data_IF_430576837362
#
_entry.id   IF_430576837362
#
_cell.length_a   1.000
_cell.length_b   1.000
_cell.length_c   1.000
_cell.angle_alpha   90.00
_cell.angle_beta   90.00
_cell.angle_gamma   90.00
#
_symmetry.space_group_name_H-M   'P 1'
#
loop_
_entity.id
_entity.type
_entity.pdbx_description
1 polymer ?
#
# COMPACT_ATOMS: atom_id res chain seq x y z
N UNK A 1 19.04 27.56 -1.37
CA UNK A 1 20.31 26.58 -2.49
C UNK A 1 19.78 26.64 -4.12
N UNK A 2 20.22 26.96 -4.81
CA UNK A 2 20.40 26.49 -6.24
C UNK A 2 21.16 25.82 -7.09
N UNK A 3 20.79 24.96 -7.43
CA UNK A 3 21.94 23.58 -8.26
C UNK A 3 21.02 24.01 -9.69
N UNK A 4 22.33 22.46 -10.77
CA UNK A 4 22.20 22.75 -12.10
C UNK A 4 22.61 21.39 -11.99
N UNK A 5 21.86 20.35 -12.74
CA UNK A 5 22.13 18.91 -12.76
C UNK A 5 23.18 18.71 -13.61
N UNK A 6 24.29 18.25 -13.26
CA UNK A 6 25.05 17.52 -14.34
C UNK A 6 24.99 16.42 -15.48
N UNK A 7 25.36 16.84 -16.59
CA UNK A 7 24.91 16.49 -18.26
C UNK A 7 25.84 15.54 -18.95
N UNK A 8 26.64 15.26 -17.41
CA UNK A 8 27.72 13.89 -17.93
C UNK A 8 27.25 12.65 -16.78
N UNK A 9 26.18 13.30 -16.01
CA UNK A 9 25.95 12.11 -14.87
C UNK A 9 24.33 11.60 -15.52
N UNK A 10 23.83 12.85 -15.78
CA UNK A 10 22.20 12.40 -16.50
C UNK A 10 22.24 12.45 -17.47
N UNK A 11 21.60 11.46 -17.95
CA UNK A 11 21.05 12.07 -19.47
C UNK A 11 20.54 13.09 -19.95
N UNK A 12 21.15 13.46 -21.90
CA UNK A 12 20.69 14.69 -21.85
C UNK A 12 19.05 15.21 -21.88
N UNK A 13 18.49 14.01 -21.88
CA UNK A 13 16.77 14.02 -22.39
C UNK A 13 16.17 13.85 -21.22
N UNK A 14 16.81 13.68 -19.75
CA UNK A 14 16.01 14.12 -18.55
C UNK A 14 15.48 15.18 -18.08
N UNK A 15 14.88 15.90 -17.40
CA UNK A 15 13.97 16.53 -17.57
C UNK A 15 13.55 16.10 -16.30
N UNK A 16 12.92 17.71 -15.44
CA UNK A 16 12.06 17.60 -14.40
C UNK A 16 10.65 17.63 -14.90
N UNK A 17 10.05 16.38 -13.83
CA UNK A 17 8.86 16.45 -14.02
C UNK A 17 8.06 17.10 -12.83
N UNK A 18 7.33 17.69 -13.97
CA UNK A 18 6.39 19.04 -13.13
C UNK A 18 5.35 18.61 -11.75
N UNK A 19 4.29 17.07 -12.24
CA UNK A 19 3.66 16.57 -11.90
C UNK A 19 4.55 16.11 -10.40
N UNK A 20 5.52 15.39 -10.49
CA UNK A 20 6.02 14.71 -9.46
C UNK A 20 6.63 15.62 -8.74
N UNK A 21 6.98 16.71 -8.70
CA UNK A 21 7.23 17.72 -7.94
C UNK A 21 5.79 18.74 -7.12
N UNK A 22 5.08 18.80 -7.96
CA UNK A 22 3.57 19.17 -7.49
C UNK A 22 3.40 17.96 -6.65
N UNK A 23 3.32 16.94 -6.72
CA UNK A 23 2.37 15.29 -5.87
C UNK A 23 3.49 15.53 -4.62
N UNK A 24 5.24 15.56 -5.01
CA UNK A 24 6.01 15.78 -3.44
C UNK A 24 5.72 17.01 -2.36
N UNK A 25 5.34 18.31 -3.07
CA UNK A 25 5.19 19.52 -2.29
C UNK A 25 3.61 19.55 -1.76
N UNK A 26 2.78 19.18 -2.66
CA UNK A 26 1.48 18.59 -1.95
C UNK A 26 1.47 17.37 -0.92
N UNK A 27 2.35 16.56 -0.88
CA UNK A 27 2.15 15.75 -0.18
C UNK A 27 2.72 15.99 1.22
N UNK A 28 4.12 17.14 1.30
CA UNK A 28 5.06 17.25 2.66
C UNK A 28 4.11 18.64 2.85
N UNK A 29 3.11 19.40 2.33
CA UNK A 29 2.05 20.39 2.92
C UNK A 29 1.34 19.55 3.90
N UNK A 30 0.53 18.79 2.99
CA UNK A 30 -0.23 17.65 4.23
C UNK A 30 0.75 16.96 5.65
N UNK A 31 1.58 17.03 5.01
CA UNK A 31 2.45 16.19 6.61
C UNK A 31 2.72 17.13 7.70
N UNK A 32 2.70 18.25 7.17
CA UNK A 32 3.20 19.57 7.98
C UNK A 32 1.97 20.75 8.07
N UNK A 33 1.14 20.68 9.07
CA UNK A 33 0.43 21.50 9.37
C UNK A 33 0.51 22.90 9.42
N UNK A 34 0.48 23.76 8.37
CA UNK A 34 0.33 25.28 8.47
C UNK A 34 2.06 25.48 7.29
N UNK A 35 2.35 24.85 7.02
CA UNK A 35 3.90 24.97 6.04
C UNK A 35 3.12 25.66 4.29
N UNK A 36 3.42 26.04 4.16
CA UNK A 36 3.05 26.66 2.57
C UNK A 36 4.94 26.31 1.63
N UNK A 37 4.04 25.18 0.64
CA UNK A 37 4.91 25.06 -0.63
C UNK A 37 4.68 25.78 -1.75
N UNK A 38 5.58 26.94 -2.63
CA UNK A 38 5.21 27.56 -3.14
C UNK A 38 6.56 26.71 -4.57
N UNK A 39 5.35 25.91 -5.63
CA UNK A 39 6.15 25.30 -6.67
C UNK A 39 6.11 26.90 -7.96
N UNK A 40 6.70 27.45 -8.36
CA UNK A 40 7.29 28.00 -9.64
C UNK A 40 7.90 27.27 -10.50
N UNK A 41 7.12 27.34 -11.89
CA UNK A 41 7.87 26.76 -13.12
C UNK A 41 7.66 27.68 -13.82
N UNK A 42 9.29 28.52 -14.33
CA UNK A 42 9.65 29.24 -14.85
C UNK A 42 9.95 28.97 -16.58
N UNK A 43 9.95 27.99 -16.80
CA UNK A 43 10.18 26.89 -18.14
C UNK A 43 9.32 26.63 -18.87
N UNK A 44 8.24 26.13 -18.17
CA UNK A 44 6.99 25.94 -19.25
C UNK A 44 7.53 24.67 -19.17
N UNK A 45 7.48 23.77 -18.24
CA UNK A 45 7.61 21.86 -17.74
C UNK A 45 6.28 21.31 -17.89
N UNK A 46 5.35 22.07 -17.72
CA UNK A 46 3.52 21.60 -17.72
C UNK A 46 3.28 21.38 -19.07
N UNK A 47 1.99 20.29 -19.33
CA UNK A 47 1.24 20.24 -20.23
C UNK A 47 0.95 21.40 -21.21
N UNK A 48 1.32 22.41 -21.68
CA UNK A 48 0.49 23.52 -22.21
C UNK A 48 2.01 24.40 -22.45
N UNK A 49 3.20 24.25 -22.29
CA UNK A 49 4.34 25.75 -22.10
C UNK A 49 4.04 26.73 -21.62
N UNK A 50 3.19 26.72 -20.97
CA UNK A 50 3.08 28.10 -20.32
C UNK A 50 3.80 27.93 -18.47
N UNK A 51 4.36 29.13 -18.29
CA UNK A 51 4.98 29.38 -17.14
C UNK A 51 3.51 29.30 -15.62
N UNK A 52 4.32 28.92 -15.12
CA UNK A 52 2.55 28.65 -13.94
C UNK A 52 3.38 28.74 -12.43
N UNK A 53 2.52 29.12 -11.12
CA UNK A 53 2.59 28.74 -10.01
C UNK A 53 1.40 28.24 -9.24
N UNK A 54 2.08 27.20 -8.37
CA UNK A 54 1.06 26.36 -7.40
C UNK A 54 1.45 26.39 -6.10
N UNK A 55 0.27 27.24 -5.23
CA UNK A 55 0.69 27.28 -3.88
C UNK A 55 0.21 25.69 -2.89
N UNK A 56 0.49 25.33 -2.12
CA UNK A 56 0.12 24.03 -1.23
C UNK A 56 -0.18 24.43 -0.18
N UNK A 57 -0.73 24.75 1.37
CA UNK A 57 -1.02 24.90 2.40
C UNK A 57 -2.03 23.45 2.62
N UNK A 58 -2.18 23.25 3.92
CA UNK A 58 -3.01 22.13 3.99
C UNK A 58 -3.09 22.19 5.98
N UNK A 59 -4.18 22.88 6.53
CA UNK A 59 -3.65 23.11 7.89
C UNK A 59 -4.52 21.83 8.58
N UNK A 60 -5.42 21.02 8.01
CA UNK A 60 -6.19 19.85 8.43
C UNK A 60 -5.52 18.58 8.18
N UNK A 61 -4.13 18.89 7.54
CA UNK A 61 -3.01 18.04 7.79
C UNK A 61 -3.06 16.31 7.34
N UNK A 62 -2.87 15.50 7.61
CA UNK A 62 -3.16 13.95 7.12
C UNK A 62 -4.58 13.37 6.82
N UNK A 63 -5.75 13.97 7.75
CA UNK A 63 -6.98 13.91 7.29
C UNK A 63 -7.30 14.51 6.13
N UNK A 64 -7.08 15.88 5.56
CA UNK A 64 -7.13 16.27 4.39
C UNK A 64 -6.66 15.12 3.44
N UNK A 65 -5.30 14.75 3.80
CA UNK A 65 -4.70 14.14 2.97
C UNK A 65 -5.09 12.65 2.56
N UNK A 66 -5.94 11.88 4.04
CA UNK A 66 -6.75 11.00 3.62
C UNK A 66 -7.90 11.16 2.81
N UNK A 67 -8.30 12.43 2.51
CA UNK A 67 -9.55 13.02 2.30
C UNK A 67 -9.31 12.89 0.53
N UNK A 68 -8.39 13.72 0.47
CA UNK A 68 -7.35 14.07 -1.01
C UNK A 68 -6.88 12.62 -1.71
N UNK A 69 -7.04 10.99 -0.92
CA UNK A 69 -6.25 10.24 -2.04
C UNK A 69 -7.65 9.10 -1.94
N UNK A 70 -8.76 9.47 -1.60
CA UNK A 70 -9.55 8.75 -1.05
C UNK A 70 -10.77 9.14 -2.97
N UNK A 71 -10.50 8.12 -3.76
CA UNK A 71 -11.74 8.70 -4.74
C UNK A 71 -12.74 8.15 -4.62
N UNK A 72 -13.23 7.11 -3.71
CA UNK A 72 -14.60 6.67 -3.16
C UNK A 72 -15.44 7.46 -2.91
N UNK A 73 -16.83 6.91 -2.75
CA UNK A 73 -17.49 7.47 -1.74
C UNK A 73 -17.12 7.07 -0.54
N UNK A 74 -17.19 7.71 0.92
CA UNK A 74 -17.35 7.26 2.22
C UNK A 74 -18.16 6.27 2.68
N UNK A 75 -18.04 5.44 3.00
CA UNK A 75 -18.60 4.76 4.25
C UNK A 75 -18.86 5.25 6.01
N UNK A 76 -17.60 5.96 6.42
CA UNK A 76 -17.18 6.28 7.38
C UNK A 76 -16.64 7.34 7.19
N UNK A 77 -16.41 8.56 8.13
CA UNK A 77 -15.81 10.20 7.91
C UNK A 77 -14.01 9.70 8.14
N UNK A 78 -13.61 10.14 7.89
CA UNK A 78 -12.25 10.15 8.27
C UNK A 78 -11.80 10.30 9.77
N UNK A 79 -11.54 9.12 10.36
CA UNK A 79 -10.95 8.46 11.66
C UNK A 79 -9.75 8.93 11.91
N UNK A 80 -9.68 9.62 12.79
CA UNK A 80 -8.04 10.34 13.50
C UNK A 80 -7.50 9.74 14.73
N UNK A 81 -7.09 8.39 14.06
CA UNK A 81 -5.95 8.14 15.75
C UNK A 81 -4.77 8.69 15.99
N UNK A 82 -4.60 9.01 17.33
CA UNK A 82 -2.99 9.47 17.74
C UNK A 82 -2.91 8.80 18.65
N UNK A 83 -1.89 8.60 19.45
CA UNK A 83 -0.95 8.07 20.40
C UNK A 83 0.45 8.34 20.34
N UNK A 84 1.07 7.44 21.15
CA UNK A 84 2.56 7.66 21.79
C UNK A 84 2.96 6.21 22.59
N UNK A 85 3.73 5.62 22.51
CA UNK A 85 4.36 4.47 23.38
C UNK A 85 6.15 5.03 23.52
N UNK A 86 6.32 4.25 24.44
CA UNK A 86 8.00 4.15 24.73
C UNK A 86 8.67 2.84 24.03
N UNK A 87 9.67 2.95 24.21
CA UNK A 87 10.47 1.80 23.87
C UNK A 87 12.44 1.77 24.21
N UNK A 88 12.37 0.85 25.07
CA UNK A 88 13.96 0.99 25.20
C UNK A 88 14.86 0.78 24.20
N UNK A 89 16.49 1.48 24.09
CA UNK A 89 17.59 0.74 23.32
C UNK A 89 18.48 1.05 23.49
N UNK A 90 19.54 -0.27 23.68
CA UNK A 90 20.73 -0.08 23.81
C UNK A 90 21.47 0.87 23.01
N UNK A 91 21.89 1.74 23.15
CA UNK A 91 22.86 2.56 22.64
C UNK A 91 24.47 2.82 23.31
N UNK A 92 25.50 3.12 22.75
CA UNK A 92 26.74 3.25 23.09
C UNK A 92 26.68 4.48 23.21
N UNK A 93 27.01 4.71 24.67
CA UNK A 93 27.05 6.46 24.47
C UNK A 93 28.74 6.49 25.39
N UNK A 94 29.33 7.87 24.92
CA UNK A 94 30.73 8.12 25.39
C UNK A 94 30.12 8.72 27.01
N UNK A 95 31.29 8.29 27.93
CA UNK A 95 31.28 8.52 29.08
C UNK A 95 32.08 9.57 29.21
N UNK A 96 32.39 10.27 30.49
CA UNK A 96 33.17 11.35 30.55
C UNK A 96 34.53 11.07 30.04
N UNK A 97 34.68 9.76 30.94
CA UNK A 97 36.27 9.04 30.47
C UNK A 97 36.71 8.41 28.76
N UNK A 98 35.61 9.17 28.07
CA UNK A 98 35.80 8.96 26.52
C UNK A 98 35.92 7.64 25.82
N UNK A 99 35.19 6.26 27.06
CA UNK A 99 35.03 5.00 26.80
C UNK A 99 33.18 4.87 26.27
N UNK A 100 32.90 3.90 25.54
CA UNK A 100 31.84 3.70 25.13
C UNK A 100 30.90 2.67 26.06
N UNK A 101 30.29 2.98 26.54
CA UNK A 101 29.56 2.10 27.47
C UNK A 101 28.06 2.08 27.22
N UNK A 102 27.18 0.83 27.03
CA UNK A 102 25.87 0.63 26.29
C UNK A 102 25.32 1.19 27.53
N UNK A 103 24.42 1.85 27.01
CA UNK A 103 23.55 2.60 27.83
C UNK A 103 21.77 2.44 27.43
N UNK A 104 21.19 2.10 28.24
CA UNK A 104 19.72 1.70 27.88
C UNK A 104 18.89 3.16 27.94
N UNK A 105 18.41 3.54 27.03
CA UNK A 105 18.07 4.82 26.40
C UNK A 105 16.26 4.52 26.47
N UNK A 106 15.58 5.18 26.64
CA UNK A 106 14.26 5.29 26.44
C UNK A 106 13.96 6.22 25.63
N UNK A 107 13.02 5.66 24.38
CA UNK A 107 12.70 6.37 23.54
C UNK A 107 11.49 6.71 22.97
N UNK A 108 10.89 7.43 22.55
CA UNK A 108 9.24 7.92 22.52
C UNK A 108 9.12 7.26 20.96
N UNK A 109 8.00 6.65 20.85
CA UNK A 109 6.97 6.56 19.26
C UNK A 109 5.75 7.45 19.40
N UNK A 110 5.62 8.05 18.58
CA UNK A 110 4.32 9.01 18.22
C UNK A 110 3.45 8.51 17.20
N UNK A 111 2.48 7.88 17.23
CA UNK A 111 1.79 7.28 16.46
C UNK A 111 0.66 8.12 15.71
N UNK A 112 0.21 8.69 14.47
CA UNK A 112 -0.64 9.59 14.20
C UNK A 112 -1.12 8.77 12.77
N UNK A 113 -2.48 8.60 12.71
CA UNK A 113 -2.92 7.98 11.20
C UNK A 113 -4.05 8.59 11.23
N UNK A 114 -4.38 8.65 10.10
CA UNK A 114 -5.89 9.22 9.52
C UNK A 114 -6.46 7.60 8.32
N UNK A 115 -7.83 7.09 8.54
CA UNK A 115 -8.36 6.23 7.53
C UNK A 115 -9.39 6.67 7.51
N UNK A 116 -10.17 6.06 6.16
CA UNK A 116 -11.33 6.04 6.35
C UNK A 116 -11.88 4.75 5.30
N UNK A 117 -12.53 4.23 5.53
CA UNK A 117 -13.42 3.36 4.44
C UNK A 117 -14.43 3.89 3.83
N UNK A 118 -14.33 3.46 2.00
CA UNK A 118 -15.51 3.74 1.33
C UNK A 118 -16.02 2.65 0.60
N UNK A 119 -16.52 2.61 -0.54
CA UNK A 119 -17.49 1.71 -1.03
C UNK A 119 -16.46 0.92 -2.28
N UNK A 120 -14.51 1.50 -2.50
CA UNK A 120 -13.90 0.68 -3.56
C UNK A 120 -13.67 -0.65 -2.72
N UNK A 121 -13.23 -1.30 -3.74
CA UNK A 121 -12.56 -2.71 -3.40
C UNK A 121 -11.19 -2.75 -3.06
N UNK A 122 -10.60 -1.50 -3.78
CA UNK A 122 -8.89 -1.43 -3.32
C UNK A 122 -8.46 -0.23 -2.31
N UNK A 123 -7.54 -1.27 -1.56
CA UNK A 123 -6.76 -0.21 -0.83
C UNK A 123 -5.76 0.59 -1.07
N UNK A 124 -5.91 1.87 -0.22
CA UNK A 124 -5.24 2.89 -0.92
C UNK A 124 -4.35 3.03 0.45
N UNK A 125 -3.15 2.79 0.39
CA UNK A 125 -2.18 2.96 1.64
C UNK A 125 -0.93 4.05 1.68
N UNK A 126 -0.80 5.02 2.67
CA UNK A 126 0.50 5.57 2.58
C UNK A 126 1.03 5.85 3.66
N UNK A 127 2.32 5.35 4.08
CA UNK A 127 3.11 5.50 5.05
C UNK A 127 4.60 6.50 5.23
N UNK A 128 4.21 6.80 6.51
CA UNK A 128 5.46 8.11 6.45
C UNK A 128 6.53 7.75 7.90
N UNK A 129 7.16 8.29 7.57
CA UNK A 129 8.49 7.84 8.91
C UNK A 129 9.23 9.32 9.10
N UNK A 130 8.77 10.52 10.38
CA UNK A 130 9.46 11.78 10.37
C UNK A 130 9.56 12.21 8.57
N UNK A 131 7.88 12.28 7.82
CA UNK A 131 7.75 13.22 6.71
C UNK A 131 8.72 12.22 5.74
N UNK A 132 9.17 11.13 6.13
CA UNK A 132 10.05 10.28 4.89
C UNK A 132 9.14 9.01 4.38
N UNK A 133 8.77 8.93 2.61
CA UNK A 133 7.62 8.37 2.64
C UNK A 133 8.20 6.96 2.67
N UNK A 134 7.48 5.61 2.94
CA UNK A 134 7.76 4.52 3.10
C UNK A 134 6.74 3.38 2.02
N UNK A 135 7.30 3.88 0.75
CA UNK A 135 6.61 3.16 -0.09
C UNK A 135 6.45 1.38 -0.11
N UNK A 136 7.53 0.88 0.59
CA UNK A 136 7.59 -0.46 1.07
C UNK A 136 6.62 -1.14 2.46
N UNK A 137 6.79 0.11 3.05
CA UNK A 137 5.81 0.03 4.22
C UNK A 137 6.97 -0.34 5.61
N UNK A 138 7.09 -1.45 6.35
CA UNK A 138 8.43 -1.69 7.42
C UNK A 138 7.46 -2.17 8.82
N UNK A 139 7.76 -2.21 9.61
CA UNK A 139 7.38 -2.30 11.09
C UNK A 139 6.04 -1.81 11.47
N UNK A 140 5.82 -0.86 11.05
CA UNK A 140 4.89 0.22 11.53
C UNK A 140 3.32 -0.58 10.59
N UNK A 141 3.79 -0.05 9.50
CA UNK A 141 2.59 -0.51 8.04
C UNK A 141 2.19 -2.44 8.93
N UNK A 142 2.90 -3.08 9.27
CA UNK A 142 2.80 -4.40 9.72
C UNK A 142 1.73 -4.33 11.04
N UNK A 143 2.17 -3.47 12.20
CA UNK A 143 1.69 -3.06 12.96
C UNK A 143 0.54 -2.50 12.74
N UNK A 144 -0.02 -1.68 12.00
CA UNK A 144 -1.24 -1.32 12.02
C UNK A 144 -2.48 -2.73 11.27
N UNK A 145 -1.63 -2.93 10.17
CA UNK A 145 -2.62 -3.80 9.11
C UNK A 145 -2.67 -5.21 10.44
N UNK A 146 -2.21 -6.04 11.40
CA UNK A 146 -2.37 -6.54 12.43
C UNK A 146 -3.30 -6.06 13.06
N UNK A 147 -3.05 -4.47 13.89
CA UNK A 147 -4.32 -4.20 14.61
C UNK A 147 -5.59 -4.26 14.20
N UNK A 148 -5.72 -3.68 12.74
CA UNK A 148 -7.07 -3.94 12.15
C UNK A 148 -7.91 -4.64 11.93
N UNK A 149 -7.18 -6.00 11.52
CA UNK A 149 -7.38 -7.40 11.28
C UNK A 149 -7.70 -8.04 13.14
N UNK A 150 -7.03 -8.04 13.53
CA UNK A 150 -7.50 -8.05 14.95
C UNK A 150 -8.26 -7.84 15.99
N UNK A 151 -8.49 -6.42 15.69
CA UNK A 151 -9.41 -5.20 16.68
C UNK A 151 -10.49 -6.10 16.19
N UNK A 152 -10.54 -5.85 14.56
CA UNK A 152 -11.73 -5.93 14.11
C UNK A 152 -12.87 -7.89 14.30
N UNK A 153 -11.75 -8.24 14.29
CA UNK A 153 -12.67 -10.23 14.53
C UNK A 153 -12.62 -9.85 15.59
N UNK A 154 -12.03 -9.44 17.01
CA UNK A 154 -12.48 -9.25 18.18
C UNK A 154 -13.97 -8.68 18.68
N UNK A 155 -14.25 -7.79 17.86
CA UNK A 155 -15.54 -6.90 18.23
C UNK A 155 -16.61 -7.55 17.05
N UNK A 156 -16.06 -8.21 15.30
CA UNK A 156 -17.43 -8.78 15.31
C UNK A 156 -17.67 -9.95 15.90
N UNK A 157 -16.79 -11.04 16.67
CA UNK A 157 -17.03 -11.95 17.25
C UNK A 157 -18.32 -11.74 18.64
N UNK A 158 -17.93 -10.30 18.88
CA UNK A 158 -18.91 -9.86 20.50
C UNK A 158 -19.89 -9.29 20.50
N UNK A 159 -20.09 -8.94 18.79
CA UNK A 159 -21.31 -8.62 18.34
C UNK A 159 -21.98 -9.48 17.59
N UNK A 160 -21.68 -10.65 17.74
CA UNK A 160 -22.47 -12.00 17.39
C UNK A 160 -22.93 -11.46 15.57
N UNK A 161 -21.84 -10.27 14.45
CA UNK A 161 -21.41 -10.62 13.55
C UNK A 161 -21.21 -11.79 12.20
N UNK A 162 -19.77 -12.50 13.45
CA UNK A 162 -19.89 -13.25 12.67
C UNK A 162 -20.27 -14.53 13.44
N UNK A 163 -20.83 -15.51 12.95
CA UNK A 163 -21.03 -16.71 13.65
C UNK A 163 -20.13 -17.26 13.93
N UNK A 164 -20.19 -18.54 15.14
CA UNK A 164 -19.04 -19.04 15.57
C UNK A 164 -18.33 -20.19 14.59
N UNK A 165 -18.89 -20.73 13.56
CA UNK A 165 -19.06 -21.44 12.34
C UNK A 165 -18.77 -20.97 11.37
N UNK A 166 -18.09 -19.85 11.17
CA UNK A 166 -17.69 -18.27 10.43
C UNK A 166 -16.43 -18.56 10.66
N UNK A 167 -15.62 -18.56 9.21
CA UNK A 167 -13.83 -18.43 9.70
C UNK A 167 -13.68 -16.79 9.93
N UNK A 168 -12.87 -16.36 10.15
CA UNK A 168 -12.37 -15.29 10.99
C UNK A 168 -12.21 -14.39 9.37
N UNK A 169 -12.29 -12.89 9.52
CA UNK A 169 -11.77 -11.95 8.39
C UNK A 169 -10.45 -12.15 8.52
N UNK A 170 -9.58 -11.97 7.40
CA UNK A 170 -7.75 -12.05 7.13
C UNK A 170 -7.79 -10.16 7.11
N UNK A 171 -6.54 -9.73 7.04
CA UNK A 171 -6.28 -8.86 6.27
C UNK A 171 -6.94 -7.60 5.39
N UNK A 172 -6.73 -9.01 4.18
CA UNK A 172 -7.44 -8.39 2.76
C UNK A 172 -8.90 -7.79 2.92
N UNK A 173 -9.91 -8.67 3.90
CA UNK A 173 -10.60 -8.53 4.16
C UNK A 173 -11.25 -7.52 4.72
N UNK A 174 -10.00 -7.19 5.81
CA UNK A 174 -10.39 -5.95 6.93
C UNK A 174 -10.30 -4.93 5.78
N UNK A 175 -9.32 -4.80 5.02
CA UNK A 175 -8.47 -3.70 4.40
C UNK A 175 -9.10 -2.62 3.05
N UNK A 176 -10.11 -4.06 2.60
CA UNK A 176 -10.63 -3.67 1.45
C UNK A 176 -11.54 -2.55 1.66
N UNK A 177 -11.45 -1.09 0.44
CA UNK A 177 -12.04 -0.24 0.36
C UNK A 177 -11.06 0.79 1.39
N UNK A 178 -10.39 0.49 2.11
CA UNK A 178 -9.72 1.43 2.95
C UNK A 178 -8.68 2.30 2.30
N UNK A 179 -9.19 3.71 3.15
CA UNK A 179 -7.69 4.62 2.31
C UNK A 179 -7.32 5.05 3.31
N UNK A 180 -6.01 4.97 3.84
CA UNK A 180 -5.39 5.15 5.20
C UNK A 180 -3.74 5.96 5.07
N UNK A 181 -3.29 7.13 5.94
CA UNK A 181 -2.38 7.72 6.05
C UNK A 181 -1.70 7.23 7.49
N UNK A 182 -0.62 6.32 7.33
CA UNK A 182 -0.06 6.28 8.88
C UNK A 182 1.43 6.95 8.68
N UNK A 183 1.45 7.93 9.83
CA UNK A 183 2.48 8.42 9.92
C UNK A 183 3.11 7.93 11.67
N UNK A 184 4.14 7.89 11.45
CA UNK A 184 5.18 8.05 12.83
C UNK A 184 6.58 8.61 13.29
N UNK A 185 6.60 9.00 14.20
CA UNK A 185 7.22 9.70 14.87
C UNK A 185 8.30 9.30 15.44
N UNK A 186 9.82 9.28 15.70
CA UNK A 186 10.53 8.29 16.35
C UNK A 186 12.09 8.90 16.19
N UNK A 187 12.79 9.33 16.93
CA UNK A 187 14.24 9.34 17.38
C UNK A 187 14.87 8.31 16.41
N UNK A 188 16.13 8.59 15.80
CA UNK A 188 16.82 7.51 15.39
C UNK A 188 16.22 6.09 14.49
N UNK A 189 15.00 6.84 13.47
CA UNK A 189 14.00 5.71 12.88
C UNK A 189 15.70 4.33 12.01
N UNK A 190 15.54 3.14 12.80
CA UNK A 190 16.34 2.42 11.54
C UNK A 190 15.58 1.83 10.35
N UNK A 191 16.28 1.87 9.20
CA UNK A 191 15.63 1.76 7.81
C UNK A 191 15.92 0.15 7.24
N UNK A 192 15.72 -0.21 6.82
CA UNK A 192 16.38 -1.10 5.92
C UNK A 192 17.03 -0.92 4.44
N UNK A 193 18.52 -0.18 4.14
CA UNK A 193 18.91 -0.17 3.23
C UNK A 193 19.31 1.47 3.35
N UNK A 194 19.96 2.09 2.44
CA UNK A 194 20.25 3.22 1.93
C UNK A 194 18.65 4.31 1.81
N UNK A 195 17.79 3.39 0.89
CA UNK A 195 16.82 3.93 0.73
C UNK A 195 15.72 4.69 1.33
N UNK A 196 15.65 4.39 2.17
CA UNK A 196 14.62 4.56 3.52
C UNK A 196 13.17 4.00 2.95
N UNK A 197 13.24 3.23 2.57
CA UNK A 197 12.09 2.67 1.75
C UNK A 197 11.49 1.68 2.46
N UNK A 198 11.94 0.90 4.11
CA UNK A 198 11.06 0.36 4.55
C UNK A 198 11.72 0.35 6.25
N UNK A 199 10.57 0.58 7.01
CA UNK A 199 11.29 1.23 8.37
C UNK A 199 11.33 -0.72 9.25
N UNK A 200 12.98 -0.82 9.85
CA UNK A 200 13.10 -1.69 10.16
C UNK A 200 13.06 -1.76 12.25
N UNK A 201 12.96 -0.69 12.68
CA UNK A 201 12.95 -0.32 13.83
C UNK A 201 11.29 -1.31 14.38
N UNK A 202 11.86 -2.46 15.87
CA UNK A 202 11.05 -3.55 15.92
C UNK A 202 10.13 -3.13 16.74
N UNK A 203 10.40 -2.21 17.67
CA UNK A 203 9.87 -1.76 18.58
C UNK A 203 8.23 -0.82 17.85
N UNK A 204 7.79 -0.05 16.37
CA UNK A 204 7.28 0.48 15.73
C UNK A 204 5.96 -0.32 15.98
N UNK A 205 6.33 -1.61 15.52
CA UNK A 205 4.95 -2.53 15.56
C UNK A 205 4.10 -2.86 16.83
N UNK A 206 4.66 -3.09 17.86
CA UNK A 206 4.05 -3.17 18.88
C UNK A 206 3.19 -1.65 19.18
N UNK A 207 3.93 -0.71 19.40
CA UNK A 207 3.31 0.23 19.88
C UNK A 207 2.32 0.60 18.78
N UNK A 208 2.71 0.64 17.56
CA UNK A 208 1.36 1.09 16.58
C UNK A 208 0.56 0.26 16.83
N UNK A 209 0.37 -1.16 16.77
CA UNK A 209 -0.29 -1.72 16.96
C UNK A 209 -1.68 -1.65 18.20
N UNK A 210 -0.30 -1.73 19.40
CA UNK A 210 -1.33 -1.15 20.80
C UNK A 210 -2.51 0.09 20.51
N UNK A 211 -1.67 1.26 19.96
CA UNK A 211 -2.25 2.33 19.78
C UNK A 211 -3.74 2.29 18.44
N UNK A 212 -3.52 1.61 17.78
CA UNK A 212 -4.71 1.46 16.74
C UNK A 212 -5.62 0.56 16.91
N UNK A 213 -5.40 -0.64 17.72
CA UNK A 213 -5.76 -1.54 18.90
C UNK A 213 -7.10 -0.78 19.73
N UNK A 214 -6.43 -0.11 20.32
CA UNK A 214 -7.23 0.67 21.07
C UNK A 214 -8.45 1.18 20.28
N UNK A 215 -8.13 2.62 19.92
CA UNK A 215 -8.74 3.43 18.88
C UNK A 215 -9.53 2.98 17.90
N UNK A 216 -9.36 1.68 17.58
CA UNK A 216 -10.14 1.35 16.73
C UNK A 216 -11.34 0.68 17.48
N UNK A 217 -10.82 -0.29 18.74
CA UNK A 217 -12.11 -0.91 19.35
C UNK A 217 -12.67 0.27 20.33
N UNK A 218 -12.15 1.64 20.32
CA UNK A 218 -13.21 2.29 20.97
C UNK A 218 -14.56 2.49 20.05
N UNK A 219 -13.83 3.19 18.59
CA UNK A 219 -14.65 3.61 17.44
C UNK A 219 -15.77 1.96 17.01
N UNK A 220 -15.24 1.70 16.85
CA UNK A 220 -16.06 0.57 17.09
C UNK A 220 -17.13 -0.36 17.64
N UNK A 221 -17.27 0.18 19.00
CA UNK A 221 -17.57 0.05 19.91
C UNK A 221 -18.47 0.81 20.86
N UNK A 222 -18.39 2.38 19.89
CA UNK A 222 -18.83 3.47 20.23
C UNK A 222 -20.65 3.37 20.76
N UNK A 223 -20.80 4.18 21.84
CA UNK A 223 -22.55 4.26 21.69
C UNK A 223 -22.93 5.04 21.02
N UNK A 224 -22.33 5.86 20.88
CA UNK A 224 -22.52 7.90 20.13
C UNK A 224 -22.76 6.93 18.77
N UNK A 225 -24.51 7.48 18.56
CA UNK A 225 -25.75 7.28 17.57
C UNK A 225 -24.94 7.37 15.87
N UNK A 226 -24.55 8.40 15.99
CA UNK A 226 -23.30 8.53 13.96
C UNK A 226 -22.05 7.60 13.99
N UNK A 227 -21.17 7.55 15.28
CA UNK A 227 -20.59 6.46 15.16
C UNK A 227 -20.63 5.37 15.27
N UNK A 228 -21.88 4.57 15.98
CA UNK A 228 -22.13 3.44 16.08
C UNK A 228 -22.93 2.81 14.57
N UNK A 229 -23.62 3.66 14.02
CA UNK A 229 -24.73 3.59 12.79
C UNK A 229 -23.04 3.23 11.56
N UNK A 230 -22.32 4.28 11.60
CA UNK A 230 -20.66 4.39 10.25
C UNK A 230 -20.15 2.80 10.78
N UNK A 231 -19.75 2.82 12.53
CA UNK A 231 -18.83 1.45 12.66
C UNK A 231 -19.60 -0.01 11.96
N UNK A 232 -20.92 0.15 12.43
CA UNK A 232 -22.01 -1.33 11.94
C UNK A 232 -21.53 -1.31 10.60
N UNK A 233 -21.75 0.08 9.60
CA UNK A 233 -21.72 -0.28 8.41
C UNK A 233 -20.67 -0.84 7.73
N UNK A 234 -19.56 -0.45 8.49
CA UNK A 234 -17.88 -0.53 8.34
C UNK A 234 -17.86 -2.06 8.33
N UNK A 235 -18.13 -2.72 10.03
CA UNK A 235 -18.39 -4.16 10.35
C UNK A 235 -18.82 -4.51 9.09
N UNK A 236 -20.33 -4.49 8.45
CA UNK A 236 -21.12 -4.84 7.57
C UNK A 236 -19.77 -5.11 6.53
N UNK A 237 -19.89 -4.50 5.90
CA UNK A 237 -18.54 -4.56 4.43
C UNK A 237 -17.44 -5.41 4.77
N UNK A 238 -16.82 -5.75 6.03
CA UNK A 238 -15.68 -6.13 6.34
C UNK A 238 -15.72 -7.94 5.81
N UNK A 239 -17.02 -8.22 6.55
CA UNK A 239 -17.59 -9.50 6.89
C UNK A 239 -18.38 -10.02 5.29
N UNK A 240 -19.11 -8.24 4.75
CA UNK A 240 -19.26 -9.08 3.04
C UNK A 240 -18.03 -9.38 2.25
N UNK A 241 -16.66 -8.80 2.75
CA UNK A 241 -15.84 -9.13 1.60
C UNK A 241 -15.30 -10.34 2.27
N UNK A 242 -14.85 -10.93 3.21
CA UNK A 242 -14.92 -12.27 3.74
C UNK A 242 -16.14 -13.17 3.01
N UNK A 243 -17.04 -12.84 3.27
CA UNK A 243 -17.78 -13.86 2.55
C UNK A 243 -17.78 -14.07 0.96
N UNK A 244 -17.73 -13.38 0.30
CA UNK A 244 -17.32 -12.85 -0.98
C UNK A 244 -16.11 -13.58 -1.55
N UNK A 245 -14.78 -13.55 -0.62
CA UNK A 245 -13.68 -14.19 -0.68
C UNK A 245 -13.86 -16.28 -0.49
N UNK A 246 -14.85 -16.18 0.74
CA UNK A 246 -14.70 -17.48 0.82
C UNK A 246 -16.18 -18.07 -0.27
N UNK A 247 -16.67 -17.97 -0.70
CA UNK A 247 -17.52 -18.22 -1.65
C UNK A 247 -16.24 -18.28 -3.03
N UNK A 248 -15.88 -17.01 -3.45
CA UNK A 248 -15.15 -17.24 -4.32
C UNK A 248 -14.06 -18.17 -4.48
N UNK A 249 -13.30 -18.69 -3.38
CA UNK A 249 -12.65 -20.06 -3.08
C UNK A 249 -13.56 -21.03 -2.94
N UNK A 250 -14.83 -21.58 -2.39
CA UNK A 250 -15.49 -22.58 -2.54
C UNK A 250 -15.59 -22.74 -4.63
N UNK A 251 -15.74 -21.60 -5.05
CA UNK A 251 -15.89 -21.63 -6.32
C UNK A 251 -15.32 -22.33 -7.19
N UNK A 252 -14.03 -21.59 -7.35
CA UNK A 252 -12.60 -22.21 -7.62
C UNK A 252 -12.56 -23.39 -7.90
N UNK A 253 -12.50 -23.98 -6.47
CA UNK A 253 -12.12 -25.18 -5.83
C UNK A 253 -13.30 -26.54 -6.43
N UNK A 254 -14.63 -26.12 -6.57
CA UNK A 254 -15.32 -27.10 -7.38
C UNK A 254 -14.72 -26.47 -8.87
N UNK A 255 -14.82 -25.57 -9.32
CA UNK A 255 -14.41 -25.96 -10.74
C UNK A 255 -13.15 -26.53 -11.11
N UNK A 256 -11.95 -26.79 -9.56
CA UNK A 256 -10.92 -27.03 -10.01
C UNK A 256 -10.85 -28.83 -10.18
N UNK A 257 -12.43 -28.67 -9.50
CA UNK A 257 -12.43 -30.83 -9.28
C UNK A 257 -13.01 -30.80 -10.09
N UNK A 258 -13.92 -30.23 -11.15
CA UNK A 258 -14.48 -30.44 -12.48
C UNK A 258 -13.70 -30.47 -13.75
N UNK A 259 -12.62 -29.64 -13.58
CA UNK A 259 -11.63 -30.00 -14.46
C UNK A 259 -10.45 -30.98 -14.13
N UNK A 260 -10.25 -31.44 -13.03
CA UNK A 260 -9.50 -32.43 -12.67
C UNK A 260 -9.87 -33.99 -13.52
N UNK A 261 -10.70 -34.19 -13.97
CA UNK A 261 -11.60 -35.47 -14.78
C UNK A 261 -11.41 -34.67 -16.09
N UNK A 262 -11.08 -33.55 -16.13
CA UNK A 262 -11.22 -33.26 -17.92
C UNK A 262 -9.51 -32.98 -17.89
N UNK A 263 -9.13 -33.88 -18.81
CA UNK A 263 -7.43 -34.60 -19.57
C UNK A 263 -6.82 -33.02 -19.72
N UNK A 264 -5.57 -33.17 -18.69
CA UNK A 264 -3.97 -32.43 -18.56
C UNK A 264 -3.33 -31.98 -19.80
N UNK A 265 -4.15 -31.61 -20.67
CA UNK A 265 -3.88 -30.13 -22.04
C UNK A 265 -3.80 -28.99 -21.75
N UNK A 266 -2.70 -28.15 -22.02
CA UNK A 266 -2.36 -26.97 -21.88
C UNK A 266 -3.19 -25.76 -23.34
N UNK A 267 -3.68 -24.94 -22.74
CA UNK A 267 -4.87 -24.50 -23.68
C UNK A 267 -3.74 -24.36 -24.75
N UNK A 268 -4.80 -23.95 -26.40
CA UNK A 268 -3.89 -23.52 -27.20
C UNK A 268 -3.56 -22.63 -27.58
N UNK A 269 -3.64 -21.61 -26.79
CA UNK A 269 -3.22 -20.11 -26.79
C UNK A 269 -1.42 -20.16 -26.23
N UNK A 270 -1.55 -20.66 -25.54
CA UNK A 270 0.08 -21.06 -25.07
C UNK A 270 0.51 -21.73 -25.62
N UNK A 271 2.02 -21.12 -26.19
CA UNK A 271 2.93 -22.03 -27.26
C UNK A 271 4.11 -22.67 -25.79
N UNK A 272 4.03 -23.56 -25.71
CA UNK A 272 4.86 -24.49 -25.09
C UNK A 272 6.67 -24.21 -25.42
N UNK A 273 7.29 -24.02 -23.90
CA UNK A 273 8.96 -23.79 -24.56
C UNK A 273 9.04 -25.46 -24.30
N UNK A 274 10.59 -25.76 -25.09
CA UNK A 274 11.23 -27.39 -25.20
C UNK A 274 11.75 -27.62 -23.70
N UNK A 275 12.02 -26.51 -22.91
CA UNK A 275 12.44 -27.07 -21.32
C UNK A 275 11.55 -26.43 -20.22
N UNK A 276 11.80 -28.01 -19.39
CA UNK A 276 10.90 -27.85 -18.59
C UNK A 276 11.95 -26.94 -17.26
N UNK A 277 13.20 -26.54 -17.85
CA UNK A 277 14.20 -25.76 -16.21
C UNK A 277 13.36 -24.40 -16.20
N UNK A 278 12.98 -24.33 -15.22
CA UNK A 278 12.72 -22.68 -15.08
C UNK A 278 13.18 -21.67 -14.93
N UNK A 279 14.62 -21.39 -14.11
CA UNK A 279 15.82 -20.94 -14.06
C UNK A 279 16.05 -20.44 -16.01
N UNK A 280 15.73 -21.10 -16.78
CA UNK A 280 16.00 -20.78 -18.27
C UNK A 280 14.94 -20.64 -18.99
N UNK A 281 13.77 -20.13 -18.79
CA UNK A 281 12.50 -20.52 -19.03
C UNK A 281 12.16 -18.93 -18.84
N UNK A 282 11.58 -18.11 -20.07
CA UNK A 282 10.92 -16.64 -19.89
C UNK A 282 9.64 -16.85 -20.18
N UNK A 283 8.43 -16.06 -19.68
CA UNK A 283 7.58 -16.07 -19.99
C UNK A 283 7.12 -14.56 -20.63
N UNK A 284 6.71 -14.79 -21.87
CA UNK A 284 6.55 -13.40 -22.83
C UNK A 284 4.85 -13.07 -22.87
N UNK A 285 4.60 -12.15 -22.31
CA UNK A 285 2.87 -11.47 -22.52
C UNK A 285 2.81 -10.91 -23.49
N UNK A 286 2.52 -11.25 -24.78
CA UNK A 286 2.26 -10.39 -25.83
C UNK A 286 0.93 -10.17 -26.08
N UNK A 287 0.12 -9.00 -26.93
CA UNK A 287 -0.93 -8.74 -26.96
C UNK A 287 -1.23 -9.56 -28.50
N UNK A 288 -2.03 -10.49 -28.37
CA UNK A 288 -2.01 -11.16 -29.57
C UNK A 288 -2.84 -10.68 -30.43
N UNK A 289 -2.79 -9.95 -31.37
CA UNK A 289 -3.52 -10.09 -32.96
C UNK A 289 -3.99 -11.40 -33.75
N UNK A 290 -5.08 -11.79 -34.53
CA UNK A 290 -5.10 -13.36 -34.93
C UNK A 290 -4.17 -13.60 -35.96
N UNK A 291 -3.55 -13.10 -36.08
CA UNK A 291 -2.52 -12.78 -37.55
C UNK A 291 -0.96 -13.53 -37.18
N UNK A 292 -0.66 -13.91 -35.46
CA UNK A 292 0.55 -14.14 -35.35
C UNK A 292 0.78 -15.77 -35.18
N UNK A 293 -0.36 -16.38 -35.13
CA UNK A 293 -0.09 -17.79 -35.10
C UNK A 293 0.76 -18.80 -36.74
N UNK A 294 1.46 -17.86 -37.45
CA UNK A 294 2.33 -18.07 -38.57
C UNK A 294 3.55 -17.53 -38.89
N UNK A 295 4.35 -17.98 -37.50
CA UNK A 295 5.96 -17.32 -37.68
C UNK A 295 7.02 -18.51 -36.76
N UNK A 296 6.42 -19.94 -37.11
CA UNK A 296 7.38 -20.66 -36.82
C UNK A 296 8.03 -21.66 -37.96
N UNK A 297 9.01 -20.76 -39.08
CA UNK A 297 9.78 -21.54 -39.81
C UNK A 297 11.13 -21.86 -39.50
N UNK A 298 11.33 -23.39 -40.13
CA UNK A 298 12.27 -24.09 -39.50
C UNK A 298 13.53 -23.54 -40.43
N UNK A 299 14.68 -23.48 -39.30
CA UNK A 299 16.44 -22.99 -39.86
C UNK A 299 16.70 -22.20 -39.44
N UNK A 300 17.64 -22.47 -38.40
CA UNK A 300 19.32 -21.87 -37.89
C UNK A 300 19.49 -22.53 -36.43
N UNK A 301 20.67 -23.09 -36.30
CA UNK A 301 20.70 -24.12 -34.61
C UNK A 301 21.78 -22.88 -34.50
N UNK A 302 22.04 -21.31 -33.60
CA UNK A 302 22.34 -20.71 -32.38
C UNK A 302 21.50 -20.53 -31.64
N UNK A 303 22.09 -20.60 -30.27
CA UNK A 303 21.52 -19.46 -29.13
C UNK A 303 19.90 -19.43 -28.99
N UNK A 304 19.60 -20.90 -28.24
CA UNK A 304 18.33 -20.80 -27.89
C UNK A 304 17.76 -19.90 -26.48
N UNK A 305 16.58 -19.14 -27.59
CA UNK A 305 15.86 -18.71 -26.80
C UNK A 305 14.39 -18.72 -27.28
N UNK A 306 13.36 -19.39 -26.22
CA UNK A 306 12.57 -20.14 -26.71
C UNK A 306 10.83 -19.41 -25.89
N UNK A 307 9.87 -19.30 -26.54
CA UNK A 307 9.67 -18.07 -25.64
C UNK A 307 7.90 -18.38 -25.59
N UNK A 308 7.46 -18.52 -24.64
CA UNK A 308 5.98 -18.83 -23.95
C UNK A 308 5.34 -17.93 -24.11
N UNK A 309 4.10 -17.47 -25.09
CA UNK A 309 3.08 -16.50 -24.89
C UNK A 309 1.77 -17.15 -24.37
N UNK A 310 1.14 -15.71 -23.46
CA UNK A 310 0.18 -16.13 -22.71
C UNK A 310 -1.14 -14.94 -23.31
N UNK A 311 -2.21 -15.09 -23.65
CA UNK A 311 -3.23 -14.35 -23.83
C UNK A 311 -4.02 -14.06 -23.20
N UNK A 312 -4.73 -12.82 -22.85
CA UNK A 312 -5.51 -12.56 -21.48
C UNK A 312 -7.07 -12.78 -21.14
N UNK A 313 -7.40 -12.20 -20.22
CA UNK A 313 -8.39 -12.37 -19.36
C UNK A 313 -9.59 -11.51 -20.30
N UNK A 314 -10.67 -11.99 -20.35
CA UNK A 314 -12.16 -10.83 -20.90
C UNK A 314 -12.42 -9.61 -19.98
N UNK A 315 -12.69 -8.85 -21.34
CA UNK A 315 -13.75 -7.61 -21.01
C UNK A 315 -14.42 -7.72 -21.72
N UNK A 316 -15.94 -7.57 -22.05
CA UNK A 316 -16.93 -7.49 -22.38
C UNK A 316 -17.10 -5.67 -23.22
N UNK A 317 -17.25 -5.65 -23.64
CA UNK A 317 -18.06 -4.49 -24.63
C UNK A 317 -18.83 -4.73 -25.72
N UNK A 318 -20.45 -4.95 -25.43
CA UNK A 318 -21.08 -4.89 -26.48
C UNK A 318 -21.42 -3.70 -27.11
N UNK A 319 -21.93 -3.74 -28.43
CA UNK A 319 -22.34 -2.65 -29.42
C UNK A 319 -23.32 -3.25 -30.24
N UNK A 320 -23.98 -2.24 -30.29
CA UNK A 320 -23.91 -1.72 -32.14
C UNK A 320 -23.69 -0.52 -31.44
#
# INVERSE_FOLDING_TARGET
>A
MRYWADRQIFLKEAKLALDTLHQRARQTAFLVPGLTIVVRDEFGLGEGGSKGEESFRFDGGISEFCEFLAADRPVCDTLRFTGQGTFKETVPVLDEHGQMTPTEVTRELGVDVAMRWGTGYDTTFRSFVNIIATPKGGTHVAGFEQAVAKTMNEVLRTKKMLRVAEDDIVKDDALEGLTAVVTVRLAEPQFEGQTKEVLGTSAARRIVNTVISKELKAFLTSTKRDDAQQARVVMEKAVAAARTRIAARQHKDAQRRKTALESSSLPAKLADCRSDDVDRSELFIVEGTPRSARRSSPGTPSSRRCCRSAARSSTSRSRP
#
